data_IF_247914905810
#
_entry.id   IF_247914905810
#
_cell.length_a   1.000
_cell.length_b   1.000
_cell.length_c   1.000
_cell.angle_alpha   90.00
_cell.angle_beta   90.00
_cell.angle_gamma   90.00
#
_symmetry.space_group_name_H-M   'P 1'
#
loop_
_entity.id
_entity.type
_entity.pdbx_description
1 polymer ?
#
# COMPACT_ATOMS: atom_id res chain seq x y z
N UNK A 1 17.92 -36.75 -6.38
CA UNK A 1 16.94 -35.15 -5.74
C UNK A 1 18.49 -34.28 -6.58
N UNK A 2 19.74 -34.19 -6.02
CA UNK A 2 20.52 -33.34 -6.71
C UNK A 2 20.39 -33.19 -8.59
N UNK A 3 20.57 -34.17 -8.63
CA UNK A 3 21.01 -35.48 -10.22
C UNK A 3 20.17 -34.81 -11.48
N UNK A 4 18.36 -35.07 -10.39
CA UNK A 4 17.10 -34.42 -11.32
C UNK A 4 17.39 -32.95 -11.31
N UNK A 5 17.48 -32.29 -10.42
CA UNK A 5 17.69 -30.97 -10.39
C UNK A 5 18.98 -30.19 -11.40
N UNK A 6 20.32 -30.63 -11.55
CA UNK A 6 20.91 -30.24 -12.35
C UNK A 6 20.56 -30.36 -13.70
N UNK A 7 19.78 -31.72 -13.64
CA UNK A 7 19.51 -32.00 -15.44
C UNK A 7 18.18 -30.83 -15.35
N UNK A 8 17.48 -30.54 -14.65
CA UNK A 8 16.21 -29.79 -15.14
C UNK A 8 17.11 -28.51 -15.56
N UNK A 9 17.40 -27.97 -14.67
CA UNK A 9 18.02 -26.62 -15.27
C UNK A 9 18.96 -26.53 -16.18
N UNK A 10 19.36 -27.81 -16.68
CA UNK A 10 20.27 -27.31 -18.14
C UNK A 10 19.22 -27.38 -19.37
N UNK A 11 18.22 -28.51 -18.68
CA UNK A 11 17.21 -28.78 -19.94
C UNK A 11 16.09 -27.30 -20.26
N UNK A 12 15.85 -26.50 -18.92
CA UNK A 12 15.13 -25.26 -18.99
C UNK A 12 15.79 -24.11 -19.47
N UNK A 13 17.05 -24.18 -19.39
CA UNK A 13 18.21 -22.95 -19.89
C UNK A 13 17.95 -22.85 -21.68
N UNK A 14 17.84 -23.88 -22.07
CA UNK A 14 18.09 -24.44 -23.37
C UNK A 14 16.64 -24.35 -24.27
N UNK A 15 15.68 -24.53 -23.42
CA UNK A 15 14.38 -24.08 -23.72
C UNK A 15 13.66 -22.74 -24.46
N UNK A 16 13.34 -22.94 -25.49
CA UNK A 16 12.65 -21.40 -26.03
C UNK A 16 11.77 -21.39 -24.94
N UNK A 17 10.75 -22.15 -24.21
CA UNK A 17 9.91 -21.53 -23.29
C UNK A 17 10.69 -21.07 -22.31
N UNK A 18 11.48 -21.11 -21.99
CA UNK A 18 12.45 -20.01 -20.82
C UNK A 18 12.84 -18.75 -21.35
N UNK A 19 13.55 -19.17 -22.69
CA UNK A 19 14.20 -17.30 -23.28
C UNK A 19 12.91 -16.83 -24.12
N UNK A 20 11.75 -17.25 -24.03
CA UNK A 20 10.90 -16.31 -24.31
C UNK A 20 10.01 -15.45 -23.35
N UNK A 21 9.90 -16.45 -21.86
CA UNK A 21 9.71 -16.00 -20.68
C UNK A 21 10.47 -15.21 -19.93
N UNK A 22 11.69 -15.59 -20.11
CA UNK A 22 12.94 -14.58 -19.79
C UNK A 22 12.61 -13.20 -20.41
N UNK A 23 12.59 -12.80 -21.71
CA UNK A 23 12.53 -11.90 -22.53
C UNK A 23 11.12 -10.89 -22.07
N UNK A 24 10.07 -12.08 -21.93
CA UNK A 24 8.70 -10.96 -21.16
C UNK A 24 8.99 -10.59 -20.30
N UNK A 25 9.78 -11.34 -18.89
CA UNK A 25 9.67 -10.69 -17.75
C UNK A 25 10.79 -9.47 -17.82
N UNK A 26 11.82 -9.58 -18.17
CA UNK A 26 12.51 -7.93 -18.97
C UNK A 26 12.21 -7.22 -19.19
N UNK A 27 11.75 -7.54 -20.42
CA UNK A 27 10.82 -5.94 -20.72
C UNK A 27 9.32 -5.18 -19.71
N UNK A 28 9.14 -6.37 -18.87
CA UNK A 28 8.10 -5.38 -17.59
C UNK A 28 9.23 -5.16 -16.74
N UNK A 29 10.26 -5.35 -16.84
CA UNK A 29 10.96 -4.80 -15.68
C UNK A 29 11.90 -3.81 -16.29
N UNK A 30 11.82 -3.79 -17.11
CA UNK A 30 12.70 -2.78 -18.16
C UNK A 30 11.45 -1.20 -18.09
N UNK A 31 10.44 -1.59 -18.22
CA UNK A 31 9.09 -0.63 -18.94
C UNK A 31 9.02 -0.08 -17.05
N UNK A 32 9.20 -0.69 -16.24
CA UNK A 32 8.81 -0.37 -14.73
C UNK A 32 10.21 0.66 -14.39
N UNK A 33 11.45 0.33 -14.68
CA UNK A 33 12.34 1.46 -14.18
C UNK A 33 12.19 2.38 -14.92
N UNK A 34 11.89 2.40 -16.29
CA UNK A 34 11.91 4.05 -17.06
C UNK A 34 10.38 4.58 -16.57
N UNK A 35 9.78 3.92 -16.08
CA UNK A 35 8.09 4.33 -16.11
C UNK A 35 8.55 5.44 -14.66
N UNK A 36 8.98 5.00 -13.73
CA UNK A 36 9.73 5.36 -12.28
C UNK A 36 10.26 6.32 -12.49
N UNK A 37 11.58 6.18 -13.11
CA UNK A 37 12.06 7.30 -13.46
C UNK A 37 11.86 8.40 -13.79
N UNK A 38 11.06 8.14 -14.92
CA UNK A 38 10.21 9.61 -15.48
C UNK A 38 8.72 9.83 -14.27
N UNK A 39 8.70 9.47 -13.31
CA UNK A 39 7.84 10.17 -12.62
C UNK A 39 8.15 10.62 -11.38
N UNK A 40 9.28 10.07 -10.80
CA UNK A 40 9.60 10.37 -9.57
C UNK A 40 10.35 11.14 -9.50
N UNK A 41 11.12 12.46 -10.40
CA UNK A 41 11.93 13.16 -9.87
C UNK A 41 10.72 14.68 -10.02
N UNK A 42 9.23 14.20 -10.74
CA UNK A 42 8.14 15.13 -10.51
C UNK A 42 7.83 14.77 -9.29
N UNK A 43 7.84 14.16 -8.70
CA UNK A 43 7.31 13.81 -7.09
C UNK A 43 8.03 14.38 -6.33
N UNK A 44 9.32 14.17 -6.63
CA UNK A 44 10.70 14.82 -5.70
C UNK A 44 10.35 16.76 -5.92
N UNK A 45 10.45 16.64 -7.42
CA UNK A 45 10.16 18.58 -7.53
C UNK A 45 9.23 18.72 -7.03
N UNK A 46 7.51 18.29 -7.14
CA UNK A 46 6.63 19.31 -6.42
C UNK A 46 6.41 19.21 -5.06
N UNK A 47 6.57 17.95 -4.24
CA UNK A 47 7.10 17.85 -2.89
C UNK A 47 8.03 18.75 -2.53
N UNK A 48 8.78 19.36 -2.89
CA UNK A 48 10.44 19.99 -2.68
C UNK A 48 9.38 21.77 -3.11
N UNK A 49 8.66 22.15 -3.70
CA UNK A 49 7.94 23.08 -4.20
C UNK A 49 7.17 23.16 -2.66
N UNK A 50 6.34 22.54 -2.47
CA UNK A 50 5.21 22.46 -1.17
C UNK A 50 6.13 22.58 0.25
N UNK A 51 7.44 22.53 0.08
CA UNK A 51 7.81 22.31 1.47
C UNK A 51 8.60 23.51 1.50
N UNK A 52 9.14 24.09 0.49
CA UNK A 52 8.79 25.58 0.21
C UNK A 52 8.24 26.64 0.75
N UNK A 53 7.12 27.00 -0.23
CA UNK A 53 5.47 27.19 -0.09
C UNK A 53 5.93 27.12 1.38
N UNK A 54 5.43 26.03 1.78
CA UNK A 54 4.65 26.14 3.00
C UNK A 54 6.18 26.63 4.11
N UNK A 55 6.87 26.63 4.44
CA UNK A 55 8.44 27.29 4.86
C UNK A 55 8.68 28.82 4.79
N UNK A 56 8.03 29.40 3.52
CA UNK A 56 8.04 30.81 3.18
C UNK A 56 6.68 31.30 4.21
N UNK A 57 5.39 30.35 3.71
CA UNK A 57 4.12 30.86 5.09
C UNK A 57 4.55 30.95 5.89
N UNK A 58 5.24 30.28 6.71
CA UNK A 58 5.59 29.86 8.11
C UNK A 58 6.72 31.12 8.31
N UNK A 59 7.60 31.62 7.21
CA UNK A 59 8.94 32.52 7.79
C UNK A 59 7.61 33.89 7.79
N UNK A 60 6.81 34.43 6.91
CA UNK A 60 5.62 35.52 7.02
C UNK A 60 4.78 35.22 7.97
N UNK A 61 5.00 34.36 9.05
CA UNK A 61 4.28 34.56 10.16
C UNK A 61 4.58 35.65 11.05
N UNK A 62 4.40 36.85 11.50
CA UNK A 62 4.35 38.02 12.45
C UNK A 62 3.81 37.65 13.61
N UNK A 63 2.27 37.43 13.95
CA UNK A 63 1.84 37.16 15.05
C UNK A 63 0.89 35.87 14.94
N UNK A 64 0.66 35.66 16.52
CA UNK A 64 -0.15 34.11 16.93
C UNK A 64 -1.37 34.29 16.10
N UNK A 65 -1.92 35.85 15.63
CA UNK A 65 -3.28 35.26 15.06
C UNK A 65 -3.10 35.25 13.52
N UNK A 66 -2.14 35.04 12.86
CA UNK A 66 -1.69 34.89 11.70
C UNK A 66 -1.49 33.59 11.25
N UNK A 67 -0.67 32.77 12.24
CA UNK A 67 -0.63 31.26 12.67
C UNK A 67 -1.87 30.22 12.89
N UNK A 68 -2.81 31.26 13.29
CA UNK A 68 -3.91 30.27 13.25
C UNK A 68 -4.89 30.29 12.31
N UNK A 69 -4.94 31.56 11.85
CA UNK A 69 -5.81 31.53 10.55
C UNK A 69 -5.12 30.92 9.20
N UNK A 70 -4.05 31.01 9.01
CA UNK A 70 -3.14 30.04 7.76
C UNK A 70 -3.37 28.39 7.65
N UNK A 71 -4.09 28.16 6.71
CA UNK A 71 -4.05 26.87 6.08
C UNK A 71 -2.57 26.10 6.23
N UNK A 72 -2.16 24.87 6.69
CA UNK A 72 -1.06 24.32 6.60
C UNK A 72 -1.21 22.57 5.96
N UNK A 73 -0.39 23.17 4.59
CA UNK A 73 -0.16 21.77 3.95
C UNK A 73 0.66 20.69 4.42
N UNK A 74 -0.04 19.70 5.03
CA UNK A 74 0.98 18.54 5.78
C UNK A 74 0.99 17.42 4.05
N UNK A 75 2.18 17.01 4.14
CA UNK A 75 2.29 16.49 2.85
C UNK A 75 3.13 14.75 3.25
N UNK A 76 2.49 13.56 2.72
CA UNK A 76 2.94 12.43 2.57
C UNK A 76 3.96 12.00 1.49
N UNK A 77 5.66 11.64 2.36
CA UNK A 77 6.95 11.66 1.61
C UNK A 77 6.85 10.25 0.44
N UNK A 78 7.60 10.50 -0.50
CA UNK A 78 7.87 9.02 -1.44
C UNK A 78 8.57 7.91 -0.33
N UNK A 79 8.48 6.90 -0.25
CA UNK A 79 9.27 5.87 0.41
C UNK A 79 10.44 5.67 -0.19
N UNK A 80 10.34 5.88 -1.31
CA UNK A 80 11.90 5.07 -2.41
C UNK A 80 11.49 3.74 -2.80
N UNK A 81 10.46 3.00 -2.73
CA UNK A 81 10.13 1.96 -2.74
C UNK A 81 8.96 1.42 -3.80
N UNK A 82 8.43 2.49 -3.94
CA UNK A 82 7.52 1.96 -4.67
C UNK A 82 7.21 1.80 -6.21
N UNK A 83 8.68 1.73 -6.34
CA UNK A 83 8.59 0.78 -7.72
C UNK A 83 8.31 -0.97 -7.47
N UNK A 84 8.85 -0.91 -6.36
CA UNK A 84 8.74 -2.56 -5.62
C UNK A 84 7.42 -2.52 -5.45
N UNK A 85 6.67 -1.90 -4.49
CA UNK A 85 5.19 -2.10 -4.13
C UNK A 85 4.95 -0.38 -3.90
N UNK A 86 3.61 -0.15 -4.70
CA UNK A 86 2.95 1.40 -4.70
C UNK A 86 1.91 1.05 -3.74
N UNK A 87 1.07 0.32 -3.54
CA UNK A 87 0.73 0.04 -2.17
C UNK A 87 -0.04 1.09 -2.11
N UNK A 88 -1.04 1.82 -3.18
CA UNK A 88 -2.11 2.85 -2.70
C UNK A 88 -1.59 4.21 -2.91
N UNK A 89 0.33 4.53 -3.05
CA UNK A 89 0.79 5.81 -3.04
C UNK A 89 0.08 7.00 -4.10
N UNK A 90 -0.52 6.47 -5.60
CA UNK A 90 -0.70 7.48 -5.91
C UNK A 90 -2.60 7.76 -5.69
N UNK A 91 -3.21 6.14 -5.74
CA UNK A 91 -4.43 6.50 -5.07
C UNK A 91 -4.98 7.22 -4.20
N UNK A 92 -4.62 6.76 -2.74
CA UNK A 92 -4.36 7.43 -1.22
C UNK A 92 -4.25 9.11 -1.20
N UNK A 93 -5.21 9.98 -0.04
CA UNK A 93 -4.66 10.98 -0.72
C UNK A 93 -2.99 11.24 0.20
N UNK A 94 -2.42 12.48 -0.21
CA UNK A 94 -1.06 12.84 0.03
C UNK A 94 -0.63 13.84 0.50
N UNK A 95 -2.04 14.25 1.20
CA UNK A 95 -1.84 15.24 1.70
C UNK A 95 -3.37 15.93 2.83
N UNK A 96 -3.03 16.57 3.97
CA UNK A 96 -4.27 17.21 4.86
C UNK A 96 -3.77 18.33 5.21
N UNK A 97 -4.79 19.27 5.03
CA UNK A 97 -4.88 20.75 5.14
C UNK A 97 -5.51 20.70 6.62
N UNK A 98 -4.64 21.54 7.39
CA UNK A 98 -4.93 21.16 8.85
C UNK A 98 -4.90 22.68 9.14
N UNK A 99 -5.35 23.66 9.89
CA UNK A 99 -5.75 25.02 10.77
C UNK A 99 -6.08 24.57 11.91
N UNK A 100 -5.43 25.92 12.59
CA UNK A 100 -5.55 25.60 14.30
C UNK A 100 -6.98 26.28 14.75
N UNK A 101 -7.29 27.37 13.89
CA UNK A 101 -8.33 27.99 14.42
C UNK A 101 -9.78 27.01 15.30
N UNK A 102 -10.50 27.10 16.07
CA UNK A 102 -11.71 26.66 16.51
C UNK A 102 -13.04 26.76 15.53
N UNK A 103 -13.26 25.60 15.62
CA UNK A 103 -14.19 24.99 14.68
C UNK A 103 -13.67 24.93 12.71
N UNK A 104 -12.66 24.92 13.09
CA UNK A 104 -11.65 24.37 11.76
C UNK A 104 -11.30 23.04 11.52
N UNK A 105 -12.26 22.13 11.25
CA UNK A 105 -11.32 20.82 10.28
C UNK A 105 -10.35 20.23 9.51
N UNK A 106 -9.62 19.28 10.16
CA UNK A 106 -8.75 18.65 8.77
C UNK A 106 -9.42 18.27 7.78
N UNK A 107 -8.86 18.38 6.52
CA UNK A 107 -9.61 18.38 5.54
C UNK A 107 -8.37 17.17 4.62
N UNK A 108 -9.05 15.97 4.38
CA UNK A 108 -8.41 15.19 3.42
C UNK A 108 -7.64 15.95 1.76
N UNK A 109 -6.77 16.11 1.55
CA UNK A 109 -6.52 16.39 -0.14
C UNK A 109 -5.77 15.22 -0.83
N UNK A 110 -6.22 14.85 -1.78
CA UNK A 110 -5.80 13.62 -2.37
C UNK A 110 -4.97 14.49 -4.02
N UNK A 111 -3.75 14.95 -3.62
CA UNK A 111 -3.39 15.26 -5.08
C UNK A 111 -3.14 13.40 -5.72
N UNK A 112 -4.05 13.45 -6.89
CA UNK A 112 -3.32 12.22 -7.71
C UNK A 112 -2.34 12.36 -7.96
N UNK A 113 -0.59 11.96 -7.52
CA UNK A 113 -0.07 11.82 -7.98
C UNK A 113 0.40 11.08 -9.30
N UNK A 114 -0.66 11.00 -10.30
CA UNK A 114 -1.14 10.27 -11.28
C UNK A 114 -1.73 11.86 -12.40
N UNK A 115 -0.95 12.31 -13.49
CA UNK A 115 -0.58 13.46 -14.09
C UNK A 115 -2.39 13.35 -15.15
N UNK A 116 -2.46 11.92 -15.27
CA UNK A 116 -3.86 11.66 -16.75
C UNK A 116 -5.20 11.00 -15.64
N UNK A 117 -6.37 11.51 -15.52
CA UNK A 117 -7.09 11.02 -15.12
C UNK A 117 -8.07 9.74 -15.47
N UNK A 118 -7.31 9.17 -17.12
CA UNK A 118 -7.92 8.73 -17.29
C UNK A 118 -6.96 7.43 -17.38
N UNK A 119 -5.80 7.77 -16.65
CA UNK A 119 -4.76 6.45 -16.45
C UNK A 119 -5.00 5.83 -15.12
N UNK A 120 -5.54 7.00 -14.13
CA UNK A 120 -5.68 6.47 -13.02
C UNK A 120 -6.87 5.24 -12.73
N UNK A 121 -7.23 4.47 -14.03
CA UNK A 121 -7.95 3.37 -13.70
C UNK A 121 -7.23 2.28 -13.81
N UNK A 122 -6.00 2.23 -14.28
CA UNK A 122 -5.01 1.04 -14.64
C UNK A 122 -4.05 1.00 -13.57
N UNK A 123 -3.67 -0.02 -12.89
CA UNK A 123 -2.89 -0.55 -12.10
C UNK A 123 -1.45 0.38 -12.45
N UNK A 124 -0.30 0.53 -11.62
CA UNK A 124 0.72 0.95 -12.13
C UNK A 124 1.86 -0.34 -12.23
N UNK A 125 2.85 -0.35 -12.92
CA UNK A 125 3.95 -1.58 -13.18
C UNK A 125 5.30 -1.36 -12.15
N UNK A 126 4.69 -1.69 -11.39
CA UNK A 126 5.59 -2.60 -9.82
C UNK A 126 6.01 -3.69 -10.24
N UNK A 127 7.01 -3.86 -9.19
CA UNK A 127 7.52 -5.08 -9.35
C UNK A 127 6.44 -6.37 -8.72
N UNK A 128 5.45 -6.09 -7.75
CA UNK A 128 4.61 -6.98 -6.93
C UNK A 128 3.50 -7.30 -8.22
N UNK A 129 3.14 -5.99 -9.14
CA UNK A 129 2.24 -6.69 -10.38
C UNK A 129 3.11 -7.32 -11.11
N UNK A 130 4.24 -7.09 -11.60
CA UNK A 130 5.34 -7.65 -12.54
C UNK A 130 5.30 -9.54 -11.86
N UNK A 131 5.10 -9.69 -10.24
CA UNK A 131 5.17 -10.85 -9.57
C UNK A 131 3.44 -11.54 -9.72
N UNK A 132 2.86 -10.94 -9.45
CA UNK A 132 1.22 -11.59 -9.31
C UNK A 132 0.97 -11.79 -10.78
N UNK A 133 1.01 -10.79 -11.46
CA UNK A 133 0.54 -11.42 -12.96
C UNK A 133 1.47 -12.01 -13.78
N UNK A 134 2.54 -11.80 -14.02
CA UNK A 134 3.59 -11.71 -14.99
C UNK A 134 3.78 -13.26 -15.03
N UNK A 135 4.59 -12.99 -13.45
CA UNK A 135 5.46 -14.37 -13.11
C UNK A 135 4.80 -15.66 -12.63
N UNK A 136 3.70 -15.28 -12.20
CA UNK A 136 2.36 -16.43 -11.86
C UNK A 136 2.03 -17.07 -13.36
N UNK A 137 1.79 -16.18 -14.16
CA UNK A 137 1.38 -16.96 -15.49
C UNK A 137 2.77 -17.61 -16.26
N UNK A 138 3.59 -17.03 -16.15
CA UNK A 138 5.24 -17.52 -16.76
C UNK A 138 5.56 -19.44 -15.54
N UNK A 139 4.43 -19.27 -14.57
CA UNK A 139 4.57 -20.44 -13.45
C UNK A 139 3.60 -21.68 -14.43
N UNK A 140 2.43 -21.18 -14.30
CA UNK A 140 1.87 -21.97 -14.94
C UNK A 140 2.36 -22.31 -16.25
N UNK A 141 2.64 -21.92 -17.14
CA UNK A 141 3.49 -22.11 -18.76
C UNK A 141 4.63 -22.84 -18.50
N UNK A 142 5.44 -23.12 -17.63
CA UNK A 142 6.56 -23.61 -17.56
C UNK A 142 6.58 -24.84 -16.43
N UNK A 143 5.03 -24.87 -15.76
CA UNK A 143 5.04 -26.13 -15.19
C UNK A 143 3.78 -27.11 -15.06
N UNK A 144 2.68 -26.63 -16.29
CA UNK A 144 1.67 -27.17 -16.81
C UNK A 144 1.64 -28.67 -17.03
N UNK A 145 2.78 -29.13 -17.86
CA UNK A 145 3.56 -30.03 -18.48
C UNK A 145 4.77 -31.04 -17.41
N UNK A 146 4.93 -30.42 -16.17
CA UNK A 146 5.90 -31.02 -15.02
C UNK A 146 5.98 -32.23 -14.85
N UNK A 147 4.78 -33.05 -15.07
CA UNK A 147 4.50 -34.30 -14.40
C UNK A 147 3.79 -34.91 -15.52
N UNK A 148 2.50 -33.89 -16.02
CA UNK A 148 1.70 -34.88 -17.21
C UNK A 148 2.79 -35.74 -18.40
N UNK A 149 3.65 -34.49 -19.07
CA UNK A 149 4.23 -34.37 -20.02
C UNK A 149 5.34 -35.47 -19.58
N UNK A 150 6.30 -35.84 -18.57
CA UNK A 150 7.00 -36.94 -18.42
C UNK A 150 6.20 -38.42 -18.76
N UNK A 151 4.88 -38.11 -17.89
CA UNK A 151 3.94 -39.44 -18.03
C UNK A 151 3.64 -39.71 -19.63
N UNK A 152 3.07 -38.66 -20.42
CA UNK A 152 2.88 -38.99 -21.93
C UNK A 152 4.40 -39.33 -22.66
N UNK A 153 5.12 -38.73 -22.45
CA UNK A 153 6.26 -39.35 -23.08
C UNK A 153 7.07 -40.96 -22.72
N UNK A 154 6.24 -41.67 -21.37
CA UNK A 154 6.92 -42.54 -21.26
C UNK A 154 8.43 -42.71 -20.37
N UNK A 155 8.63 -41.28 -19.87
CA UNK A 155 10.26 -41.45 -19.00
C UNK A 155 9.77 -41.26 -17.74
N UNK A 156 8.40 -40.58 -17.24
CA UNK A 156 8.46 -41.04 -15.65
C UNK A 156 8.06 -42.60 -15.48
N UNK A 157 7.83 -43.44 -16.32
CA UNK A 157 7.97 -45.04 -15.79
C UNK A 157 9.56 -45.30 -15.75
N UNK A 158 10.02 -45.11 -16.56
CA UNK A 158 12.00 -45.71 -16.43
C UNK A 158 12.60 -44.74 -15.08
N UNK A 159 12.14 -43.60 -15.25
CA UNK A 159 12.90 -43.10 -14.41
C UNK A 159 12.45 -43.55 -12.67
N UNK A 160 11.04 -43.80 -12.73
CA UNK A 160 10.44 -44.66 -11.40
C UNK A 160 11.05 -46.21 -11.31
N UNK A 161 11.45 -46.34 -12.86
CA UNK A 161 12.14 -48.04 -11.97
C UNK A 161 13.43 -48.23 -11.50
N UNK A 162 14.32 -46.74 -11.57
CA UNK A 162 15.31 -46.99 -10.37
C UNK A 162 15.28 -46.45 -8.92
N UNK A 163 15.89 -46.90 -8.24
CA UNK A 163 15.78 -46.41 -6.79
C UNK A 163 15.72 -44.37 -6.36
N UNK A 164 15.01 -44.12 -7.03
CA UNK A 164 14.09 -42.82 -6.55
C UNK A 164 13.04 -42.55 -6.28
N UNK A 165 13.08 -41.98 -4.53
CA UNK A 165 11.79 -41.73 -4.22
C UNK A 165 10.76 -40.67 -5.16
N UNK A 166 9.77 -40.87 -5.40
CA UNK A 166 8.41 -40.43 -5.70
C UNK A 166 8.51 -38.65 -5.12
N UNK A 167 8.81 -38.77 -3.87
CA UNK A 167 8.99 -37.38 -3.24
C UNK A 167 10.66 -36.30 -3.87
N UNK A 168 11.76 -37.18 -3.76
CA UNK A 168 12.98 -36.66 -4.37
C UNK A 168 12.69 -36.42 -5.53
N UNK A 169 11.89 -36.93 -6.59
CA UNK A 169 11.90 -36.48 -8.18
C UNK A 169 10.77 -35.18 -7.79
N UNK A 170 9.65 -35.16 -7.35
CA UNK A 170 8.77 -33.96 -7.38
C UNK A 170 9.34 -32.57 -6.84
N UNK A 171 10.43 -32.65 -5.58
CA UNK A 171 11.26 -31.89 -4.82
C UNK A 171 12.34 -31.43 -6.17
N UNK A 172 12.74 -32.51 -6.63
CA UNK A 172 13.97 -31.80 -7.84
C UNK A 172 13.52 -30.92 -8.76
N UNK A 173 12.44 -31.36 -9.15
CA UNK A 173 11.30 -30.74 -10.68
C UNK A 173 11.11 -29.10 -10.07
N UNK A 174 10.54 -29.45 -8.68
CA UNK A 174 10.08 -27.94 -8.13
C UNK A 174 10.87 -27.40 -7.60
N UNK A 175 12.24 -27.69 -7.22
CA UNK A 175 13.42 -26.20 -7.28
C UNK A 175 13.94 -26.04 -8.50
N UNK A 176 13.67 -26.88 -8.98
CA UNK A 176 14.77 -26.60 -10.49
C UNK A 176 13.89 -25.37 -11.16
N UNK A 177 13.15 -25.35 -11.12
CA UNK A 177 11.85 -24.43 -11.64
C UNK A 177 11.63 -23.07 -10.60
N UNK A 178 11.61 -23.29 -9.35
CA UNK A 178 11.40 -22.47 -8.09
C UNK A 178 12.52 -21.13 -8.98
N UNK A 179 14.03 -22.05 -8.68
CA UNK A 179 15.16 -21.34 -9.02
C UNK A 179 15.54 -20.64 -9.86
N UNK A 180 15.22 -21.57 -11.27
CA UNK A 180 14.84 -20.86 -12.51
C UNK A 180 14.04 -19.71 -12.35
N UNK A 181 12.81 -19.25 -12.25
CA UNK A 181 12.13 -18.23 -11.97
C UNK A 181 12.54 -17.47 -11.09
N UNK A 182 13.29 -17.85 -10.15
CA UNK A 182 13.66 -16.65 -9.30
C UNK A 182 15.16 -15.98 -10.15
N UNK A 183 15.95 -16.66 -10.47
CA UNK A 183 17.10 -16.12 -11.27
C UNK A 183 16.69 -14.97 -12.25
N UNK A 184 15.52 -15.30 -13.11
CA UNK A 184 15.07 -14.77 -13.98
C UNK A 184 14.22 -13.57 -13.48
N UNK A 185 13.55 -13.36 -12.50
CA UNK A 185 13.01 -12.02 -11.66
C UNK A 185 13.76 -11.32 -10.50
N UNK A 186 15.21 -11.89 -10.52
CA UNK A 186 16.11 -11.07 -9.91
C UNK A 186 16.87 -10.93 -11.30
N UNK A 187 17.22 -10.86 -11.99
CA UNK A 187 17.67 -10.40 -12.83
C UNK A 187 16.66 -9.39 -13.70
N UNK A 188 15.81 -9.23 -14.01
CA UNK A 188 14.58 -8.26 -14.52
C UNK A 188 14.56 -7.38 -13.73
N UNK A 189 14.89 -7.61 -12.30
CA UNK A 189 14.80 -6.63 -11.07
C UNK A 189 16.17 -5.94 -10.83
N UNK A 190 17.23 -6.42 -11.43
CA UNK A 190 18.76 -6.17 -11.11
C UNK A 190 18.80 -4.84 -12.70
N UNK A 191 17.87 -5.50 -13.76
CA UNK A 191 17.93 -4.30 -14.71
C UNK A 191 17.06 -2.94 -14.51
N UNK A 192 15.49 -3.09 -13.64
CA UNK A 192 15.24 -2.66 -13.12
C UNK A 192 15.95 -1.59 -12.08
N UNK A 193 16.34 -1.92 -11.26
CA UNK A 193 17.65 -1.08 -10.00
C UNK A 193 18.91 -0.40 -11.25
N UNK A 194 19.33 -0.83 -12.19
CA UNK A 194 20.58 -0.67 -12.94
C UNK A 194 19.72 0.91 -13.64
N UNK A 195 18.71 0.59 -14.32
CA UNK A 195 18.00 2.19 -14.57
C UNK A 195 17.73 2.93 -13.45
N UNK A 196 17.29 2.67 -12.67
CA UNK A 196 17.04 3.70 -10.83
C UNK A 196 18.68 4.21 -10.44
N UNK A 197 19.29 3.52 -10.48
CA UNK A 197 20.65 3.76 -10.25
C UNK A 197 21.30 4.49 -11.19
N UNK A 198 21.33 4.47 -12.59
CA UNK A 198 21.99 5.47 -13.61
C UNK A 198 21.23 6.54 -13.99
N UNK A 199 19.71 6.90 -13.33
CA UNK A 199 19.31 7.86 -13.40
C UNK A 199 19.03 8.84 -12.19
N UNK A 200 19.85 8.60 -11.34
CA UNK A 200 20.13 9.22 -9.64
C UNK A 200 18.92 9.15 -9.07
N UNK A 201 17.97 8.20 -9.14
CA UNK A 201 16.20 8.10 -8.56
C UNK A 201 16.69 7.66 -7.06
N UNK A 202 17.48 6.85 -7.18
CA UNK A 202 17.65 5.56 -5.96
C UNK A 202 19.00 5.88 -5.24
N UNK A 203 19.20 5.84 -4.50
CA UNK A 203 20.58 5.26 -3.40
C UNK A 203 19.99 4.41 -2.64
N UNK A 204 21.01 3.38 -3.23
CA UNK A 204 21.25 2.01 -2.33
C UNK A 204 21.38 1.68 -1.09
N UNK A 205 20.73 2.15 0.09
CA UNK A 205 21.10 2.33 1.46
C UNK A 205 20.76 1.07 2.13
N UNK A 206 20.83 0.47 3.46
CA UNK A 206 20.37 -0.32 3.58
C UNK A 206 19.20 -0.82 4.05
N UNK A 207 18.32 0.12 3.95
CA UNK A 207 17.00 0.26 4.44
C UNK A 207 16.26 -0.73 2.67
N UNK A 208 16.66 0.13 1.65
CA UNK A 208 16.34 -0.42 0.30
C UNK A 208 16.62 -2.24 0.23
N UNK A 209 18.14 -2.33 0.50
CA UNK A 209 18.80 -3.51 0.61
C UNK A 209 17.68 -4.77 1.26
N UNK A 210 17.35 -4.26 2.22
CA UNK A 210 16.09 -4.96 3.46
C UNK A 210 15.04 -4.78 2.16
N UNK A 211 13.98 -4.03 1.83
CA UNK A 211 13.44 -3.60 1.51
C UNK A 211 13.34 -5.09 -0.21
N UNK A 212 13.94 -5.35 -0.73
CA UNK A 212 14.52 -6.17 -2.13
C UNK A 212 14.77 -7.55 -1.39
N UNK A 213 15.23 -7.49 -0.56
CA UNK A 213 14.88 -9.05 0.19
C UNK A 213 13.93 -9.77 0.61
N UNK A 214 13.25 -8.58 1.59
CA UNK A 214 11.80 -9.24 1.85
C UNK A 214 10.98 -9.43 0.66
N UNK A 215 10.94 -8.18 -0.56
CA UNK A 215 9.97 -9.01 -1.37
C UNK A 215 10.38 -10.13 -1.86
N UNK A 216 11.82 -10.81 -1.95
CA UNK A 216 11.90 -11.85 -2.79
C UNK A 216 11.76 -13.15 -1.80
N UNK A 217 11.57 -12.54 -0.51
CA UNK A 217 11.58 -14.33 0.17
C UNK A 217 9.64 -14.24 -0.09
N UNK A 218 9.10 -12.50 -0.10
CA UNK A 218 7.57 -12.48 -0.07
C UNK A 218 7.63 -13.51 -1.34
N UNK A 219 7.79 -13.06 -2.84
CA UNK A 219 7.92 -13.90 -3.82
C UNK A 219 8.56 -15.24 -4.21
N UNK A 220 9.40 -15.52 -3.13
CA UNK A 220 8.92 -17.17 -3.41
C UNK A 220 8.69 -18.06 -2.77
N UNK A 221 7.72 -17.66 -2.29
CA UNK A 221 6.52 -18.14 -1.39
C UNK A 221 5.33 -18.29 -2.22
N UNK A 222 5.53 -16.97 -2.98
CA UNK A 222 4.20 -16.92 -4.30
C UNK A 222 4.11 -17.84 -4.91
N UNK A 223 5.73 -17.59 -5.82
CA UNK A 223 6.09 -18.23 -6.75
C UNK A 223 6.29 -19.98 -6.79
N UNK A 224 6.34 -20.22 -5.38
CA UNK A 224 5.93 -21.93 -5.08
C UNK A 224 4.86 -21.99 -4.70
N UNK A 225 3.65 -21.46 -4.08
CA UNK A 225 2.49 -21.46 -4.04
C UNK A 225 1.82 -22.00 -5.91
N UNK A 226 2.27 -21.19 -6.53
CA UNK A 226 1.89 -21.20 -7.98
C UNK A 226 2.38 -22.61 -9.19
N UNK A 227 3.85 -22.52 -8.59
CA UNK A 227 4.24 -24.20 -8.98
C UNK A 227 3.87 -25.14 -8.01
N UNK A 228 3.45 -25.20 -6.95
CA UNK A 228 2.85 -26.44 -6.30
C UNK A 228 1.04 -26.77 -6.62
N UNK A 229 0.76 -25.97 -7.01
CA UNK A 229 -0.41 -25.62 -7.61
C UNK A 229 -0.68 -26.37 -9.14
N UNK A 230 0.60 -26.33 -9.89
CA UNK A 230 0.39 -26.15 -11.21
C UNK A 230 1.09 -27.95 -11.18
N UNK A 231 2.33 -28.42 -10.97
CA UNK A 231 2.70 -29.56 -10.10
C UNK A 231 0.94 -30.46 -9.82
N UNK A 232 0.66 -30.25 -8.79
CA UNK A 232 -0.47 -31.21 -8.46
C UNK A 232 -1.97 -31.50 -9.36
N UNK A 233 -1.82 -29.80 -10.07
CA UNK A 233 -2.77 -30.25 -11.17
C UNK A 233 -2.21 -30.81 -12.68
N UNK A 234 -0.64 -31.02 -12.89
CA UNK A 234 -0.21 -31.66 -14.11
C UNK A 234 -0.18 -33.40 -12.96
N UNK A 235 0.37 -33.41 -11.91
CA UNK A 235 -0.28 -34.90 -11.14
C UNK A 235 -1.70 -35.70 -11.82
N UNK A 236 -2.63 -34.86 -11.47
CA UNK A 236 -3.72 -35.06 -11.40
C UNK A 236 -4.13 -35.46 -13.16
N UNK A 237 -3.71 -34.96 -13.80
CA UNK A 237 -4.86 -34.50 -15.08
C UNK A 237 -3.59 -35.66 -15.95
N UNK A 238 -4.36 -36.58 -16.80
CA UNK A 238 -3.45 -37.45 -17.60
C UNK A 238 -2.99 -36.97 -18.53
N UNK A 239 -3.24 -35.61 -19.55
CA UNK A 239 -3.02 -35.01 -21.07
C UNK A 239 -2.19 -33.63 -20.27
N UNK A 240 -1.02 -33.04 -21.06
CA UNK A 240 -0.65 -31.79 -20.59
C UNK A 240 -1.42 -31.25 -21.09
N UNK A 241 -1.78 -31.41 -22.65
CA UNK A 241 -3.42 -30.35 -22.86
C UNK A 241 -4.43 -29.92 -21.70
N UNK A 242 -4.86 -30.79 -21.09
CA UNK A 242 -6.12 -31.00 -20.35
C UNK A 242 -5.38 -30.24 -18.78
N UNK A 243 -4.08 -30.47 -18.65
CA UNK A 243 -3.68 -29.61 -17.10
C UNK A 243 -3.61 -27.65 -17.61
N UNK A 244 -3.12 -27.83 -19.01
CA UNK A 244 -3.21 -26.71 -19.39
C UNK A 244 -4.11 -25.73 -19.48
N UNK A 245 -5.08 -26.10 -19.52
CA UNK A 245 -6.32 -25.71 -19.64
C UNK A 245 -6.96 -25.37 -18.49
N UNK A 246 -6.70 -26.61 -17.52
CA UNK A 246 -7.09 -26.54 -15.79
C UNK A 246 -6.46 -25.40 -14.91
N UNK A 247 -5.27 -25.32 -15.68
CA UNK A 247 -4.27 -24.64 -14.84
C UNK A 247 -4.77 -23.30 -15.64
N UNK A 248 -5.14 -22.74 -16.61
CA UNK A 248 -4.94 -21.40 -17.26
C UNK A 248 -6.75 -21.19 -16.56
N UNK A 249 -7.99 -21.31 -16.27
CA UNK A 249 -9.03 -21.07 -15.81
C UNK A 249 -8.88 -21.31 -14.22
N UNK A 250 -8.29 -21.67 -13.38
CA UNK A 250 -7.70 -21.63 -12.07
C UNK A 250 -6.84 -20.09 -12.19
N UNK A 251 -6.13 -19.80 -12.83
CA UNK A 251 -5.12 -19.09 -12.47
C UNK A 251 -6.05 -17.61 -13.15
N UNK A 252 -6.76 -17.83 -13.90
CA UNK A 252 -8.03 -16.59 -14.61
C UNK A 252 -9.01 -16.32 -13.19
N UNK A 253 -9.42 -17.78 -12.46
CA UNK A 253 -10.24 -17.49 -11.59
C UNK A 253 -9.95 -16.71 -10.13
N UNK A 254 -8.17 -17.54 -9.78
CA UNK A 254 -7.99 -16.60 -8.94
C UNK A 254 -6.96 -15.13 -9.12
N UNK A 255 -6.18 -14.85 -10.10
CA UNK A 255 -5.65 -13.69 -10.14
C UNK A 255 -7.00 -12.91 -10.83
N UNK A 256 -7.93 -12.91 -12.16
CA UNK A 256 -8.86 -12.20 -12.54
C UNK A 256 -10.37 -12.31 -11.56
N UNK A 257 -10.94 -13.34 -11.32
CA UNK A 257 -12.06 -13.50 -11.15
C UNK A 257 -12.08 -13.12 -9.69
N UNK A 258 -11.60 -13.65 -8.42
CA UNK A 258 -12.00 -13.60 -7.10
C UNK A 258 -11.76 -12.09 -6.93
N UNK A 259 -10.35 -11.34 -7.40
CA UNK A 259 -10.37 -9.99 -7.48
C UNK A 259 -11.18 -8.91 -7.35
N UNK A 260 -11.80 -9.67 -8.67
CA UNK A 260 -12.89 -8.18 -9.26
C UNK A 260 -14.48 -8.45 -8.12
N UNK A 261 -14.55 -9.66 -8.08
CA UNK A 261 -15.60 -10.32 -7.10
C UNK A 261 -15.38 -9.95 -5.66
N UNK A 262 -14.64 -9.84 -5.16
CA UNK A 262 -14.07 -9.16 -3.80
C UNK A 262 -14.59 -7.52 -3.69
N UNK A 263 -13.85 -7.05 -4.63
CA UNK A 263 -14.23 -5.72 -4.66
C UNK A 263 -15.68 -5.13 -4.67
N UNK A 264 -16.20 -6.01 -5.94
CA UNK A 264 -18.38 -5.39 -5.69
C UNK A 264 -19.18 -6.34 -4.35
N UNK A 265 -18.22 -7.26 -3.71
CA UNK A 265 -18.59 -7.24 -2.13
C UNK A 265 -18.52 -6.17 -1.49
N UNK A 266 -17.11 -5.97 -1.41
CA UNK A 266 -16.99 -4.70 -0.71
C UNK A 266 -17.80 -3.42 -0.99
N UNK A 267 -17.67 -3.12 -2.19
CA UNK A 267 -18.57 -1.96 -2.48
C UNK A 267 -20.36 -2.02 -1.91
N UNK A 268 -20.87 -3.26 -1.87
CA UNK A 268 -21.94 -3.54 -1.62
C UNK A 268 -22.37 -3.89 0.22
N UNK A 269 -21.66 -4.02 0.78
CA UNK A 269 -21.75 -4.38 2.23
C UNK A 269 -21.32 -3.43 3.24
N UNK A 270 -21.04 -2.77 2.89
CA UNK A 270 -20.55 -1.14 3.66
C UNK A 270 -21.66 -0.12 3.11
N UNK A 271 -22.50 0.46 3.43
CA UNK A 271 -23.40 1.27 3.02
C UNK A 271 -23.01 2.47 3.15
N UNK A 272 -22.19 3.31 2.06
CA UNK A 272 -20.97 4.56 1.60
C UNK A 272 -22.01 5.69 1.19
N UNK A 273 -23.33 5.38 1.21
CA UNK A 273 -24.21 6.67 0.86
C UNK A 273 -24.43 7.48 2.17
N UNK A 274 -23.36 7.87 2.46
CA UNK A 274 -23.24 8.43 3.75
C UNK A 274 -21.99 9.99 3.63
N UNK A 275 -23.02 10.89 3.14
CA UNK A 275 -22.10 11.93 2.94
C UNK A 275 -22.06 12.85 4.54
N UNK A 276 -20.81 12.25 5.13
CA UNK A 276 -20.08 12.97 6.60
C UNK A 276 -19.79 14.32 6.46
N UNK A 277 -19.20 14.49 5.07
CA UNK A 277 -19.23 15.97 4.81
C UNK A 277 -20.59 17.01 4.74
N UNK A 278 -21.41 16.65 4.22
CA UNK A 278 -23.13 17.64 4.76
C UNK A 278 -23.19 17.42 6.02
N UNK A 279 -23.27 16.29 6.25
CA UNK A 279 -23.54 16.27 8.16
C UNK A 279 -22.43 17.05 8.94
N UNK A 280 -21.21 17.09 8.60
CA UNK A 280 -20.26 17.72 9.14
C UNK A 280 -20.24 19.44 9.10
N UNK A 281 -21.00 19.48 7.69
CA UNK A 281 -21.04 21.24 7.59
C UNK A 281 -23.00 21.27 8.26
N UNK A 282 -23.81 20.85 7.98
CA UNK A 282 -24.55 20.85 8.94
C UNK A 282 -24.74 21.21 10.41
N UNK A 283 -23.86 20.45 11.12
CA UNK A 283 -23.56 20.78 12.25
C UNK A 283 -22.69 21.73 12.80
N UNK A 284 -22.00 22.44 11.91
CA UNK A 284 -21.36 23.91 12.09
C UNK A 284 -22.16 24.71 11.59
N UNK A 285 -23.09 24.89 10.67
CA UNK A 285 -23.71 25.90 10.30
C UNK A 285 -25.15 25.80 11.37
N UNK A 286 -25.67 24.89 11.66
CA UNK A 286 -26.86 24.68 12.87
C UNK A 286 -26.26 25.78 14.06
N UNK A 287 -25.10 25.23 14.41
CA UNK A 287 -24.67 25.38 15.49
C UNK A 287 -24.21 27.44 15.54
N UNK A 288 -23.47 27.83 14.22
CA UNK A 288 -23.49 28.83 13.92
C UNK A 288 -24.57 29.94 14.05
N UNK A 289 -25.58 29.57 13.47
CA UNK A 289 -26.95 29.88 13.22
C UNK A 289 -27.58 30.26 14.63
N UNK A 290 -27.48 28.85 15.88
CA UNK A 290 -28.05 29.05 17.12
C UNK A 290 -27.42 30.07 17.83
N UNK A 291 -25.82 30.20 17.77
CA UNK A 291 -24.92 31.29 18.36
C UNK A 291 -25.54 32.77 17.77
N UNK A 292 -25.47 32.50 16.59
CA UNK A 292 -26.36 34.17 16.22
C UNK A 292 -27.55 34.40 16.52
N UNK A 293 -28.49 33.36 16.48
CA UNK A 293 -29.79 33.70 17.49
C UNK A 293 -29.79 34.18 18.55
N UNK A 294 -28.91 33.57 19.17
CA UNK A 294 -28.37 33.68 21.11
C UNK A 294 -28.06 35.05 21.05
N UNK A 295 -27.39 35.95 19.82
CA UNK A 295 -27.24 37.56 20.12
C UNK A 295 -25.32 36.48 20.05
N UNK A 296 -24.90 35.89 19.82
CA UNK A 296 -23.02 35.67 20.34
C UNK A 296 -22.66 35.61 19.07
N UNK A 297 -21.97 36.78 18.86
CA UNK A 297 -21.19 37.45 17.99
C UNK A 297 -19.78 37.78 17.98
N UNK A 298 -18.74 37.73 17.42
CA UNK A 298 -17.48 37.60 16.96
C UNK A 298 -17.33 39.38 17.20
N UNK A 299 -17.09 40.11 18.45
CA UNK A 299 -17.26 41.57 18.51
C UNK A 299 -15.58 42.19 18.22
N UNK A 300 -15.65 43.26 18.24
CA UNK A 300 -14.27 44.27 18.03
C UNK A 300 -13.50 43.85 19.42
N UNK A 301 -12.31 43.74 19.68
CA UNK A 301 -11.92 44.10 21.04
C UNK A 301 -12.00 44.89 22.13
N UNK A 302 -12.69 46.11 21.71
CA UNK A 302 -13.11 46.98 22.79
C UNK A 302 -13.96 47.18 23.47
N UNK A 303 -14.99 46.41 22.23
CA UNK A 303 -16.28 45.76 22.84
C UNK A 303 -16.26 44.36 23.94
N UNK A 304 -15.61 43.73 23.84
CA UNK A 304 -14.80 42.42 24.47
C UNK A 304 -14.36 42.53 25.93
N UNK A 305 -13.55 43.79 26.37
CA UNK A 305 -12.79 43.93 27.36
C UNK A 305 -13.91 44.22 28.68
N UNK A 306 -15.09 44.64 28.26
CA UNK A 306 -16.02 45.05 29.16
C UNK A 306 -16.94 43.85 29.84
N UNK A 307 -16.33 42.56 29.54
CA UNK A 307 -17.08 41.42 30.18
C UNK A 307 -15.98 40.16 29.81
N UNK A 308 -14.66 41.12 29.79
CA UNK A 308 -13.81 39.97 29.76
C UNK A 308 -13.81 38.52 28.78
N UNK A 309 -14.53 39.24 27.38
CA UNK A 309 -14.51 38.13 26.37
C UNK A 309 -15.44 37.22 26.83
N UNK A 310 -16.66 37.37 27.07
CA UNK A 310 -17.30 36.16 27.88
C UNK A 310 -18.44 35.68 26.48
N UNK A 311 -18.61 36.44 25.86
CA UNK A 311 -19.41 35.92 24.34
C UNK A 311 -17.99 34.69 23.93
N UNK A 312 -17.30 35.43 23.12
CA UNK A 312 -15.96 35.26 22.24
C UNK A 312 -15.47 33.45 22.92
N UNK A 313 -15.61 33.54 24.72
CA UNK A 313 -15.22 32.65 25.28
C UNK A 313 -16.32 31.41 24.81
N UNK A 314 -17.47 31.98 25.25
CA UNK A 314 -18.53 30.68 24.74
C UNK A 314 -18.44 30.44 23.39
N UNK A 315 -18.53 31.16 22.21
CA UNK A 315 -18.16 31.02 21.08
C UNK A 315 -17.62 30.31 20.69
N UNK A 316 -16.20 30.34 21.40
CA UNK A 316 -14.87 29.01 21.21
C UNK A 316 -15.28 27.68 21.57
N UNK A 317 -15.88 27.78 22.72
CA UNK A 317 -16.24 26.60 23.49
C UNK A 317 -17.16 25.85 22.61
N UNK A 318 -18.12 26.67 22.27
CA UNK A 318 -19.29 25.58 21.36
C UNK A 318 -18.37 25.09 20.08
N UNK A 319 -17.95 26.09 19.20
CA UNK A 319 -17.11 25.52 18.46
C UNK A 319 -15.82 24.50 18.77
N UNK A 320 -15.35 24.50 19.60
CA UNK A 320 -14.63 23.44 19.85
C UNK A 320 -15.11 21.65 19.87
N UNK A 321 -16.34 22.12 20.85
CA UNK A 321 -17.58 21.24 21.00
C UNK A 321 -17.58 20.72 19.39
N UNK A 322 -18.27 21.33 18.32
CA UNK A 322 -18.25 20.92 17.43
C UNK A 322 -17.20 20.68 16.61
N UNK A 323 -16.30 21.18 16.79
CA UNK A 323 -14.90 20.41 15.76
C UNK A 323 -14.52 19.32 15.86
N UNK A 324 -14.90 18.72 17.75
CA UNK A 324 -14.49 17.33 18.24
C UNK A 324 -15.99 16.48 17.73
N UNK A 325 -17.09 17.14 17.85
CA UNK A 325 -17.91 16.32 16.95
C UNK A 325 -17.75 16.27 15.53
N UNK A 326 -17.24 17.30 14.89
CA UNK A 326 -17.02 16.87 13.23
C UNK A 326 -15.45 15.96 13.13
N UNK A 327 -15.01 16.15 14.06
CA UNK A 327 -13.54 14.86 13.89
C UNK A 327 -13.90 14.11 14.60
N UNK A 328 -14.69 13.53 15.13
CA UNK A 328 -15.41 12.03 15.56
C UNK A 328 -15.93 11.58 14.62
N UNK A 329 -17.43 11.85 13.51
CA UNK A 329 -17.99 12.06 12.37
C UNK A 329 -16.95 11.48 11.49
N UNK A 330 -15.56 12.60 11.05
CA UNK A 330 -14.61 12.20 10.39
C UNK A 330 -14.10 10.82 10.49
N UNK A 331 -13.57 10.46 12.42
CA UNK A 331 -12.68 9.21 12.43
C UNK A 331 -13.16 8.13 11.89
N UNK A 332 -14.92 7.86 12.44
CA UNK A 332 -16.14 7.15 12.16
C UNK A 332 -16.64 7.18 10.89
N UNK A 333 -16.46 8.17 9.95
CA UNK A 333 -15.88 7.68 8.63
C UNK A 333 -15.46 6.92 7.76
N UNK A 334 -13.79 7.58 8.40
CA UNK A 334 -12.79 6.79 7.67
C UNK A 334 -12.70 5.44 8.65
N UNK A 335 -13.21 5.17 9.47
CA UNK A 335 -13.16 3.57 10.07
C UNK A 335 -13.99 2.78 9.46
N UNK A 336 -15.17 3.38 8.62
CA UNK A 336 -16.29 2.54 7.71
C UNK A 336 -15.38 2.17 6.63
N UNK A 337 -15.00 3.24 5.81
CA UNK A 337 -14.14 2.99 4.77
C UNK A 337 -12.81 2.32 4.99
N UNK A 338 -12.21 2.01 6.11
CA UNK A 338 -11.36 0.78 5.97
C UNK A 338 -11.63 -0.07 6.70
N UNK A 339 -13.25 -0.32 6.97
CA UNK A 339 -13.58 -1.58 7.57
C UNK A 339 -14.42 -2.21 6.16
N UNK A 340 -14.95 -1.16 5.14
CA UNK A 340 -15.40 -2.02 3.64
C UNK A 340 -13.91 -2.40 3.08
N UNK A 341 -12.88 -1.37 2.92
CA UNK A 341 -11.73 -2.04 2.18
C UNK A 341 -10.78 -3.57 3.01
N UNK A 342 -11.05 -3.59 4.15
CA UNK A 342 -11.01 -4.56 5.15
C UNK A 342 -11.88 -5.99 4.82
N UNK A 343 -13.07 -5.67 4.48
CA UNK A 343 -13.58 -6.53 4.04
C UNK A 343 -13.42 -7.29 2.49
N UNK A 344 -13.53 -6.61 1.41
CA UNK A 344 -13.14 -6.89 0.25
C UNK A 344 -11.52 -7.60 0.72
N UNK A 345 -10.39 -6.87 1.36
CA UNK A 345 -8.99 -7.73 1.57
C UNK A 345 -9.07 -9.36 2.02
N UNK A 346 -10.18 -9.50 3.04
CA UNK A 346 -10.54 -10.59 3.56
C UNK A 346 -10.81 -11.83 2.35
N UNK A 347 -11.86 -11.08 1.78
CA UNK A 347 -12.07 -12.36 0.34
C UNK A 347 -10.90 -12.35 -0.75
N UNK A 348 -10.39 -11.61 -0.33
CA UNK A 348 -8.90 -11.16 -1.98
C UNK A 348 -8.09 -12.42 -1.35
N UNK A 349 -7.79 -12.41 -0.03
CA UNK A 349 -6.73 -13.20 0.77
C UNK A 349 -7.16 -14.69 0.45
N UNK A 350 -7.91 -15.16 -0.55
CA UNK A 350 -7.64 -17.01 -1.30
C UNK A 350 -7.62 -16.76 -2.12
N UNK A 351 -6.86 -15.43 -3.07
CA UNK A 351 -5.80 -15.38 -3.87
C UNK A 351 -4.60 -15.17 -3.12
N UNK A 352 -3.85 -16.64 -3.68
CA UNK A 352 -2.18 -15.88 -3.37
C UNK A 352 -1.77 -14.95 -3.27
N UNK A 353 -2.04 -14.28 -4.62
CA UNK A 353 -1.58 -13.06 -5.73
C UNK A 353 -1.91 -11.79 -4.43
N UNK A 354 -3.13 -11.77 -3.66
CA UNK A 354 -3.07 -10.34 -2.93
C UNK A 354 -2.45 -10.81 -1.73
N UNK A 355 -2.74 -12.12 -0.94
CA UNK A 355 -1.90 -12.64 0.06
C UNK A 355 -0.46 -12.05 -0.07
N UNK A 356 -0.23 -12.25 -1.54
CA UNK A 356 1.85 -11.91 -1.52
C UNK A 356 1.69 -10.75 -1.29
N UNK A 357 0.82 -9.98 -2.46
CA UNK A 357 1.09 -8.10 -2.49
C UNK A 357 0.56 -7.42 -1.16
N UNK A 358 -0.54 -7.93 -0.51
CA UNK A 358 -0.33 -7.43 1.24
C UNK A 358 0.68 -7.63 2.06
N UNK A 359 1.16 -8.88 2.05
CA UNK A 359 2.57 -9.01 2.56
C UNK A 359 3.61 -8.39 2.05
N UNK A 360 3.77 -7.83 1.04
CA UNK A 360 4.91 -7.16 0.66
C UNK A 360 4.46 -5.89 0.98
N UNK A 361 3.45 -4.97 0.67
CA UNK A 361 2.68 -3.64 1.24
C UNK A 361 3.08 -3.55 2.47
N UNK A 362 2.67 -4.27 3.70
CA UNK A 362 2.72 -3.98 4.87
C UNK A 362 4.02 -4.04 5.53
N UNK A 363 5.00 -5.46 4.74
CA UNK A 363 6.84 -5.33 5.34
C UNK A 363 7.16 -3.88 4.53
N UNK A 364 7.00 -3.68 3.60
CA UNK A 364 7.41 -2.49 2.85
C UNK A 364 7.54 -1.13 3.56
N UNK A 365 6.31 -1.01 4.55
CA UNK A 365 5.34 -0.27 5.44
C UNK A 365 5.06 0.86 4.13
N UNK A 366 4.00 0.19 3.01
CA UNK A 366 2.95 1.15 1.91
C UNK A 366 1.63 0.29 2.36
N UNK A 367 1.06 0.58 1.30
CA UNK A 367 -0.33 0.43 2.04
C UNK A 367 -1.01 1.01 2.80
N UNK A 368 -2.48 0.41 3.22
CA UNK A 368 -3.04 0.73 4.20
C UNK A 368 -2.49 1.29 5.38
N UNK A 369 -1.67 0.44 6.21
CA UNK A 369 -0.90 0.97 7.19
C UNK A 369 -0.06 2.06 7.39
N UNK A 370 0.55 2.45 6.27
CA UNK A 370 1.32 3.59 6.11
C UNK A 370 0.07 4.77 5.77
N UNK A 371 -0.95 4.53 5.12
CA UNK A 371 -1.76 5.48 5.16
C UNK A 371 -2.66 6.05 6.42
N UNK A 372 -3.05 5.07 7.48
CA UNK A 372 -3.70 5.19 8.69
C UNK A 372 -2.35 5.63 9.68
N UNK A 373 -1.10 5.36 9.49
CA UNK A 373 -0.09 5.86 10.38
C UNK A 373 0.45 7.70 10.13
N UNK A 374 0.16 7.65 9.00
CA UNK A 374 0.32 9.02 8.33
C UNK A 374 -0.86 10.57 8.92
N UNK A 375 -2.04 10.07 8.58
CA UNK A 375 -3.03 10.40 9.17
C UNK A 375 -2.73 10.83 10.64
N UNK A 376 -2.63 9.29 11.29
CA UNK A 376 -2.41 9.77 12.80
C UNK A 376 -1.17 10.72 13.18
N UNK A 377 -0.17 10.82 12.86
CA UNK A 377 0.94 11.96 12.59
C UNK A 377 0.77 13.52 12.48
N UNK A 378 -0.51 13.24 11.26
CA UNK A 378 -0.97 14.50 10.63
C UNK A 378 -1.77 14.82 12.23
N UNK A 379 -2.36 14.33 12.17
CA UNK A 379 -3.43 14.94 13.53
C UNK A 379 -2.82 15.33 14.63
N UNK A 380 -1.64 14.43 15.14
CA UNK A 380 -0.73 14.87 16.49
C UNK A 380 -0.10 15.79 16.03
N UNK A 381 0.49 16.27 14.75
CA UNK A 381 1.03 17.28 14.53
C UNK A 381 0.23 18.79 14.48
N UNK A 382 -1.01 18.12 13.81
CA UNK A 382 -2.14 19.55 14.44
C UNK A 382 -2.01 20.31 15.95
N UNK A 383 -1.95 19.12 16.96
CA UNK A 383 -1.82 19.46 18.06
C UNK A 383 -0.80 19.71 18.83
N UNK A 384 0.09 19.20 18.21
CA UNK A 384 1.64 20.21 18.95
C UNK A 384 1.68 21.49 18.27
N UNK A 385 1.46 21.56 16.91
CA UNK A 385 1.05 23.26 16.59
C UNK A 385 -0.10 24.13 17.60
N UNK A 386 -1.19 23.76 17.75
CA UNK A 386 -1.70 23.98 19.21
C UNK A 386 -1.63 24.16 20.38
N UNK A 387 -1.01 23.05 20.69
CA UNK A 387 -0.29 23.45 22.09
C UNK A 387 0.76 24.37 22.31
N UNK A 388 1.97 24.25 21.39
CA UNK A 388 2.89 25.24 20.88
C UNK A 388 2.33 27.08 21.02
N UNK A 389 1.02 27.24 20.08
CA UNK A 389 0.60 28.72 20.00
C UNK A 389 0.09 28.92 21.52
N UNK A 390 -0.66 27.74 22.00
CA UNK A 390 -1.27 28.49 22.87
C UNK A 390 -0.44 28.69 24.23
N UNK A 391 1.02 27.67 24.46
CA UNK A 391 1.74 28.02 25.28
C UNK A 391 2.76 29.31 25.08
N UNK A 392 2.59 30.19 23.92
CA UNK A 392 3.40 31.36 23.29
C UNK A 392 2.23 32.76 23.51
N UNK A 393 1.09 32.00 23.39
CA UNK A 393 -0.32 32.94 24.32
C UNK A 393 -0.29 33.28 25.32
N UNK A 394 0.22 32.37 26.11
CA UNK A 394 -0.05 32.19 27.13
C UNK A 394 0.59 32.81 28.35
N UNK A 395 1.94 32.95 27.27
CA UNK A 395 3.60 33.70 28.22
C UNK A 395 3.08 35.47 27.71
N UNK A 396 1.92 36.30 27.44
CA UNK A 396 1.63 37.46 27.41
C UNK A 396 0.59 37.53 27.62
N UNK A 397 0.80 38.46 29.18
CA UNK A 397 -0.33 39.19 30.02
C UNK A 397 -0.91 40.20 29.27
N UNK A 398 -0.76 40.52 28.40
CA UNK A 398 -1.61 41.62 27.73
C UNK A 398 -2.90 40.94 27.04
N UNK A 399 -2.69 39.49 26.35
CA UNK A 399 -3.32 38.96 25.59
C UNK A 399 -4.67 38.61 26.37
N UNK A 400 -5.72 38.58 25.47
CA UNK A 400 -7.02 37.88 26.16
C UNK A 400 -7.32 36.63 26.24
N UNK A 401 -6.51 35.76 25.68
CA UNK A 401 -6.64 34.27 25.75
C UNK A 401 -7.53 33.77 25.44
N UNK A 402 -8.09 34.29 24.55
CA UNK A 402 -9.17 33.39 23.95
C UNK A 402 -8.79 32.45 22.31
N UNK A 403 -8.21 31.32 22.73
CA UNK A 403 -7.21 30.44 21.81
C UNK A 403 -8.09 30.21 20.87
N UNK A 404 -6.87 30.28 19.83
CA UNK A 404 -7.63 29.63 18.51
C UNK A 404 -8.84 30.91 17.77
N UNK A 405 -8.78 31.75 18.27
CA UNK A 405 -8.99 32.91 17.35
C UNK A 405 -8.19 33.58 17.45
N UNK A 406 -8.24 33.67 15.96
CA UNK A 406 -6.85 34.50 16.06
C UNK A 406 -6.13 36.36 16.18
N UNK A 407 -7.67 36.82 15.75
CA UNK A 407 -7.70 38.51 17.06
C UNK A 407 -7.56 38.34 18.26
N UNK A 408 -7.97 37.43 18.75
CA UNK A 408 -8.01 37.58 20.58
C UNK A 408 -6.58 36.64 20.89
N UNK A 409 -5.61 36.67 20.23
CA UNK A 409 -4.75 36.22 20.67
C UNK A 409 -3.59 37.22 20.61
N UNK A 410 -2.71 36.75 21.51
CA UNK A 410 -1.16 37.82 21.16
C UNK A 410 -0.40 38.42 20.09
N UNK A 411 -0.65 39.54 20.06
CA UNK A 411 0.27 40.71 19.20
C UNK A 411 1.61 40.40 18.67
N UNK A 412 1.93 40.32 20.14
CA UNK A 412 3.93 40.15 19.89
C UNK A 412 4.10 40.06 18.99
N UNK A 413 5.04 40.10 18.12
CA UNK A 413 6.39 39.18 17.26
C UNK A 413 6.50 38.23 17.77
N UNK A 414 6.54 36.99 17.36
CA UNK A 414 6.88 35.59 17.96
C UNK A 414 8.24 34.70 16.60
N UNK A 415 8.64 34.36 17.31
CA UNK A 415 9.89 33.60 16.46
C UNK A 415 9.08 32.27 15.74
N UNK A 416 9.13 32.58 14.52
CA UNK A 416 8.33 31.48 13.70
C UNK A 416 8.46 30.39 12.97
N UNK A 417 10.40 30.44 13.63
CA UNK A 417 11.01 29.35 13.25
C UNK A 417 11.43 28.77 14.49
N UNK A 418 10.65 28.62 15.69
CA UNK A 418 10.59 27.99 16.85
C UNK A 418 8.96 26.92 16.26
N UNK A 419 8.17 27.54 15.33
CA UNK A 419 6.78 26.52 15.11
C UNK A 419 7.18 25.21 14.74
N UNK A 420 6.60 24.30 15.14
CA UNK A 420 6.73 22.81 14.94
C UNK A 420 6.70 22.37 13.18
N UNK A 421 7.91 21.85 12.94
CA UNK A 421 7.94 21.03 11.71
C UNK A 421 7.42 20.02 11.64
N UNK A 422 6.33 19.77 10.41
CA UNK A 422 6.14 18.40 9.99
C UNK A 422 6.99 17.90 9.11
N UNK A 423 7.02 16.48 10.04
CA UNK A 423 8.21 15.19 8.55
C UNK A 423 7.20 14.02 9.15
N UNK A 424 7.15 13.46 8.20
CA UNK A 424 6.47 11.88 8.16
C UNK A 424 7.98 11.50 8.93
N UNK A 425 7.32 10.58 9.49
CA UNK A 425 8.45 9.21 10.20
C UNK A 425 7.80 8.01 9.27
N UNK A 426 8.56 7.41 8.78
CA UNK A 426 8.00 6.24 8.29
C UNK A 426 7.42 5.14 9.32
N UNK A 427 6.97 3.87 8.90
CA UNK A 427 6.22 2.93 10.01
C UNK A 427 7.37 2.35 10.30
N UNK A 428 7.35 1.70 11.56
CA UNK A 428 8.30 0.97 12.98
C UNK A 428 7.83 0.04 12.15
N UNK A 429 9.10 -1.15 11.68
CA UNK A 429 9.13 -2.29 11.59
C UNK A 429 8.40 -3.36 12.40
N UNK A 430 7.73 -2.93 13.78
CA UNK A 430 7.26 -3.85 14.16
C UNK A 430 5.81 -3.44 14.05
N UNK A 431 5.73 -2.35 13.65
CA UNK A 431 3.83 -1.97 12.88
C UNK A 431 3.56 -2.91 11.08
N UNK A 432 4.46 -2.07 10.71
CA UNK A 432 4.27 -3.54 9.24
C UNK A 432 4.65 -4.77 9.45
N UNK A 433 5.06 -5.18 10.24
CA UNK A 433 5.07 -6.99 10.59
C UNK A 433 4.04 -6.94 11.00
N UNK A 434 2.93 -6.14 12.40
CA UNK A 434 2.00 -6.49 12.59
C UNK A 434 0.96 -6.34 11.33
N UNK A 435 1.25 -5.48 10.39
CA UNK A 435 0.01 -5.36 9.84
C UNK A 435 0.05 -5.83 8.70
N UNK A 436 1.13 -6.70 8.62
CA UNK A 436 1.72 -7.95 7.61
C UNK A 436 1.30 -9.07 8.52
N UNK A 437 1.21 -9.64 9.55
CA UNK A 437 0.95 -11.49 10.39
C UNK A 437 0.27 -12.19 9.24
N UNK A 438 -1.58 -11.10 9.04
CA UNK A 438 -2.57 -12.36 8.51
C UNK A 438 -2.33 -12.40 7.13
N UNK A 439 -1.76 -11.42 6.17
CA UNK A 439 -1.67 -12.41 4.61
C UNK A 439 -0.17 -13.04 4.80
N UNK A 440 0.55 -12.90 5.43
CA UNK A 440 1.65 -13.73 5.63
C UNK A 440 1.45 -15.16 6.28
N UNK A 441 0.53 -15.27 6.77
CA UNK A 441 0.31 -16.86 7.06
C UNK A 441 -0.89 -17.07 6.42
N UNK A 442 -1.83 -16.58 5.72
CA UNK A 442 -2.40 -17.08 5.04
C UNK A 442 -1.24 -17.34 3.31
N UNK A 443 -0.93 -16.65 3.43
CA UNK A 443 0.38 -16.91 1.69
C UNK A 443 1.18 -18.56 2.22
N UNK A 444 1.37 -18.71 3.82
CA UNK A 444 2.21 -19.62 4.52
C UNK A 444 1.47 -20.92 4.16
N UNK A 445 0.15 -20.36 4.40
CA UNK A 445 -0.76 -21.53 4.47
C UNK A 445 -1.38 -22.14 3.14
N UNK A 446 -1.42 -20.96 2.21
CA UNK A 446 -1.92 -21.51 1.09
C UNK A 446 -0.93 -22.62 0.00
N UNK A 447 0.35 -22.02 0.15
CA UNK A 447 1.58 -22.61 0.23
C UNK A 447 1.87 -24.26 0.25
N UNK A 448 1.28 -24.44 2.09
CA UNK A 448 1.40 -25.80 2.70
C UNK A 448 0.19 -26.37 1.80
N UNK A 449 -1.03 -25.96 1.51
CA UNK A 449 -2.43 -26.57 0.79
C UNK A 449 -1.99 -27.32 -0.14
N UNK A 450 -0.90 -26.01 -1.23
CA UNK A 450 -0.89 -26.38 -2.79
C UNK A 450 0.38 -27.70 -2.32
N UNK A 451 1.18 -27.77 -1.52
CA UNK A 451 2.45 -28.42 -1.27
C UNK A 451 1.47 -29.93 -0.78
N UNK A 452 0.46 -29.93 -0.20
CA UNK A 452 -0.22 -31.35 0.40
C UNK A 452 -0.68 -31.77 -0.90
N UNK A 453 -1.97 -30.97 -2.00
CA UNK A 453 -2.57 -31.03 -2.95
C UNK A 453 -1.06 -31.68 -3.88
N UNK A 454 -0.39 -31.21 -4.21
CA UNK A 454 0.72 -31.80 -5.55
C UNK A 454 1.14 -33.16 -5.26
N UNK A 455 1.74 -33.09 -3.35
CA UNK A 455 1.91 -34.69 -3.08
C UNK A 455 1.30 -35.76 -3.16
N UNK A 456 -0.06 -35.39 -2.62
CA UNK A 456 -1.06 -36.40 -2.51
C UNK A 456 -1.24 -36.60 -3.94
N UNK A 457 -1.65 -35.62 -4.93
CA UNK A 457 -1.86 -35.92 -5.99
C UNK A 457 -0.68 -36.68 -7.12
N UNK A 458 0.40 -36.68 -6.45
CA UNK A 458 1.45 -37.39 -7.51
C UNK A 458 1.68 -38.88 -6.65
N UNK A 459 1.38 -39.02 -5.28
CA UNK A 459 1.02 -40.36 -5.04
C UNK A 459 0.24 -41.07 -5.51
N UNK A 460 -0.98 -40.80 -5.91
CA UNK A 460 -2.33 -41.20 -6.03
C UNK A 460 -2.12 -41.50 -7.71
N UNK A 461 -1.07 -41.31 -8.53
CA UNK A 461 -0.92 -41.31 -9.84
C UNK A 461 -0.34 -42.68 -9.97
N UNK A 462 -1.29 -43.20 -11.30
CA UNK A 462 -0.97 -44.59 -11.40
C UNK A 462 -0.25 -45.04 -12.42
N UNK A 463 1.12 -45.10 -12.39
CA UNK A 463 2.09 -45.30 -12.89
C UNK A 463 2.40 -46.65 -13.74
N UNK A 464 0.93 -47.38 -13.76
CA UNK A 464 0.71 -48.71 -14.64
C UNK A 464 -0.42 -48.20 -15.29
N UNK A 465 0.09 -48.22 -16.91
CA UNK A 465 -1.31 -48.61 -17.74
C UNK A 465 -1.86 -50.19 -17.31
N UNK A 466 -2.97 -50.21 -16.71
CA UNK A 466 -3.88 -50.97 -16.81
C UNK A 466 -4.69 -51.71 -17.91
N UNK A 467 -4.45 -52.57 -18.38
CA UNK A 467 -4.75 -53.36 -20.05
C UNK A 467 -6.15 -53.14 -20.02
#
# INVERSE_FOLDING_TARGET
>A
MLTVFLHEIQAQMKSMRFQVSLLVLLSFFVANGVIYSLKIDRDVAETSRIDSELADQIGELAVLGDAVGTWYRLTARSTGTEFITEGGFNWFADAYWVNLQSGNKATEYGRSRTTNHWIRRFEIVDWTLIVRIVLSFLCVVMAYDMISGSHEQGVLRLTMANPLSRGAYLAGRFLAQLVMLMIAAVLGAAVSLLILVITDVIRLDASMARAIVLFFIGSSFYVAAFLLLSAGVSAWTRNSATSLVVLMLTWAVLTVVVPQTAYLYGMQTVDFDFDWNDEQWALRNETENALQQDGISLRELDRGIVDNFALERRFVREMADVEDQQQRIGAAALARELQQYEAARAINLVSPGYAFQYSVEALLGTGVARRQDFFRQAMQHREAMRQFVRGRDAQDPESPHVTFLGDYMSKKAFDSALMPHFRQTPLSMSDSVAAGLVPIVILILEVALAFFFAFTAFLRMELAGGS
#
